data_IF_330126846177
#
_entry.id   IF_330126846177
#
_cell.length_a   1.000
_cell.length_b   1.000
_cell.length_c   1.000
_cell.angle_alpha   90.00
_cell.angle_beta   90.00
_cell.angle_gamma   90.00
#
_symmetry.space_group_name_H-M   'P 1'
#
loop_
_entity.id
_entity.type
_entity.pdbx_description
1 polymer ?
#
# COMPACT_ATOMS: atom_id res chain seq x y z
N UNK A 1 28.00 -29.09 10.91
CA UNK A 1 27.27 -28.78 10.01
C UNK A 1 25.82 -28.01 10.99
N UNK A 2 25.88 -26.87 11.09
CA UNK A 2 25.47 -25.50 11.71
C UNK A 2 23.81 -25.80 10.79
N UNK A 3 22.96 -25.91 11.35
CA UNK A 3 21.12 -26.05 11.27
C UNK A 3 20.84 -25.02 11.50
N UNK A 4 21.16 -23.50 10.22
CA UNK A 4 20.17 -22.53 11.00
C UNK A 4 18.49 -22.84 11.34
N UNK A 5 18.66 -22.83 12.00
CA UNK A 5 17.02 -22.70 12.17
C UNK A 5 16.16 -22.01 12.20
N UNK A 6 14.66 -21.90 11.56
CA UNK A 6 13.72 -21.29 11.59
C UNK A 6 13.36 -20.11 11.84
N UNK A 7 14.15 -20.23 13.68
CA UNK A 7 13.66 -18.85 14.33
C UNK A 7 14.70 -17.60 13.62
N UNK A 8 16.09 -18.33 13.21
CA UNK A 8 16.67 -17.09 12.49
C UNK A 8 15.97 -16.40 11.30
N UNK A 9 16.02 -17.57 10.49
CA UNK A 9 14.85 -17.00 9.52
C UNK A 9 13.84 -15.84 9.43
N UNK A 10 13.07 -16.26 10.86
CA UNK A 10 12.01 -15.46 10.77
C UNK A 10 12.49 -14.17 11.33
N UNK A 11 13.36 -14.00 12.35
CA UNK A 11 13.98 -13.02 12.98
C UNK A 11 14.75 -12.16 11.49
N UNK A 12 15.31 -12.86 10.83
CA UNK A 12 15.47 -11.79 10.01
C UNK A 12 14.43 -11.15 8.77
N UNK A 13 13.03 -11.81 8.33
CA UNK A 13 12.63 -11.49 7.56
C UNK A 13 11.58 -10.32 8.17
N UNK A 14 11.64 -10.42 9.92
CA UNK A 14 10.90 -9.37 10.51
C UNK A 14 12.04 -8.25 10.42
N UNK A 15 13.39 -9.09 10.57
CA UNK A 15 14.02 -7.57 10.83
C UNK A 15 13.91 -6.58 8.88
N UNK A 16 14.22 -7.48 7.56
CA UNK A 16 13.76 -6.74 6.95
C UNK A 16 12.37 -6.05 6.40
N UNK A 17 11.45 -6.54 7.03
CA UNK A 17 9.62 -6.06 6.95
C UNK A 17 9.98 -4.89 8.00
N UNK A 18 10.60 -4.53 9.23
CA UNK A 18 10.86 -3.37 9.99
C UNK A 18 12.04 -2.50 8.95
N UNK A 19 13.12 -3.14 8.58
CA UNK A 19 13.02 -1.61 7.53
C UNK A 19 13.21 -1.26 6.45
N UNK A 20 12.29 -2.13 5.57
CA UNK A 20 11.24 -1.33 4.45
C UNK A 20 10.29 -0.51 5.51
N UNK A 21 9.30 -0.56 6.07
CA UNK A 21 8.65 -0.15 7.26
C UNK A 21 9.50 1.42 7.40
N UNK A 22 10.14 1.25 7.86
CA UNK A 22 10.86 2.35 7.96
C UNK A 22 11.18 3.51 7.14
N UNK A 23 11.28 3.12 6.19
CA UNK A 23 11.74 3.68 5.29
C UNK A 23 10.96 4.26 3.84
N UNK A 24 10.20 3.63 3.63
CA UNK A 24 8.57 3.51 2.81
C UNK A 24 7.20 3.30 3.25
N UNK A 25 6.61 4.49 2.24
CA UNK A 25 5.01 4.02 2.77
C UNK A 25 4.19 2.48 2.50
N UNK A 26 3.99 2.15 3.10
CA UNK A 26 3.17 0.47 2.76
C UNK A 26 2.16 0.57 3.09
N UNK A 27 1.18 0.16 2.08
CA UNK A 27 -0.54 0.12 2.56
C UNK A 27 -0.22 -1.13 2.24
N UNK A 28 -1.55 -1.94 2.66
CA UNK A 28 -2.19 -3.48 2.17
C UNK A 28 -3.61 -3.34 1.85
N UNK A 29 -4.33 -3.88 0.88
CA UNK A 29 -5.01 -3.84 0.18
C UNK A 29 -5.63 -5.48 0.19
N UNK A 30 -7.11 -6.01 0.89
CA UNK A 30 -7.34 -7.16 0.16
C UNK A 30 -7.85 -6.84 -1.57
N UNK A 31 -8.17 -8.12 -2.09
CA UNK A 31 -8.66 -8.33 -3.60
C UNK A 31 -9.73 -7.45 -3.97
N UNK A 32 -10.40 -7.07 -2.75
CA UNK A 32 -11.22 -6.02 -3.27
C UNK A 32 -11.28 -4.72 -3.22
N UNK A 33 -9.95 -4.14 -3.03
CA UNK A 33 -9.65 -2.88 -3.10
C UNK A 33 -9.68 -2.46 -1.78
N UNK A 34 -9.92 -2.93 -0.51
CA UNK A 34 -10.39 -2.54 0.47
C UNK A 34 -8.99 -2.15 1.80
N UNK A 35 -8.25 -1.12 2.33
CA UNK A 35 -7.80 -1.24 3.02
C UNK A 35 -7.58 -2.13 4.00
N UNK A 36 -6.63 -3.23 4.11
CA UNK A 36 -6.50 -4.04 5.45
C UNK A 36 -5.44 -3.22 6.63
N UNK A 37 -4.72 -2.51 5.86
CA UNK A 37 -3.66 -1.79 6.85
C UNK A 37 -2.68 -0.84 6.03
N UNK A 38 -2.06 -0.03 6.90
CA UNK A 38 -1.02 1.16 6.47
C UNK A 38 -0.48 1.55 7.38
N UNK A 39 1.29 1.42 7.23
CA UNK A 39 2.15 1.85 7.95
C UNK A 39 2.03 3.45 8.26
N UNK A 40 3.34 3.84 9.63
CA UNK A 40 3.22 5.20 9.42
C UNK A 40 3.48 6.06 8.75
N UNK A 41 4.77 5.92 7.79
CA UNK A 41 4.47 6.62 6.95
C UNK A 41 3.79 6.81 5.72
N UNK A 42 2.92 5.90 5.48
CA UNK A 42 1.77 6.18 4.46
C UNK A 42 1.18 7.39 5.09
N UNK A 43 0.30 6.51 6.29
CA UNK A 43 -0.67 7.42 7.08
C UNK A 43 0.07 9.10 6.94
N UNK A 44 1.13 9.38 7.37
CA UNK A 44 1.92 10.62 7.48
C UNK A 44 1.56 11.47 6.40
N UNK A 45 1.98 10.55 5.21
CA UNK A 45 2.81 10.78 3.91
C UNK A 45 0.95 11.81 3.11
N UNK A 46 0.23 10.68 3.17
CA UNK A 46 -1.33 11.14 3.24
C UNK A 46 -2.08 11.91 3.78
N UNK A 47 -1.97 11.93 5.36
CA UNK A 47 -2.76 13.42 6.59
C UNK A 47 -3.65 12.32 6.56
N UNK A 48 -3.81 10.55 6.87
CA UNK A 48 -4.85 9.78 7.34
C UNK A 48 -4.33 8.97 8.47
N UNK A 49 -5.35 8.75 9.60
CA UNK A 49 -5.17 8.17 10.78
C UNK A 49 -5.50 6.48 10.03
N UNK A 50 -5.20 5.83 10.74
CA UNK A 50 -5.90 3.92 10.24
C UNK A 50 -7.04 4.02 9.90
N UNK A 51 -7.73 4.52 11.47
CA UNK A 51 -9.15 4.31 11.73
C UNK A 51 -9.77 4.88 10.35
N UNK A 52 -9.62 6.29 9.67
CA UNK A 52 -10.10 6.84 8.88
C UNK A 52 -10.26 6.08 7.55
N UNK A 53 -9.28 5.01 7.30
CA UNK A 53 -9.33 4.50 6.01
C UNK A 53 -9.25 3.06 6.15
N UNK A 54 -9.22 2.84 7.27
CA UNK A 54 -9.36 1.30 7.06
C UNK A 54 -10.96 0.57 6.51
N UNK A 55 -10.74 -0.46 6.11
CA UNK A 55 -12.13 -0.94 5.06
C UNK A 55 -12.70 0.39 4.21
N UNK A 56 -12.19 1.01 4.09
CA UNK A 56 -12.38 1.79 2.43
C UNK A 56 -11.65 1.28 1.29
N UNK A 57 -12.18 1.50 0.02
CA UNK A 57 -11.30 1.48 -0.48
C UNK A 57 -10.40 1.93 -1.17
N UNK A 58 -9.61 1.55 -1.90
CA UNK A 58 -8.39 2.24 -2.40
C UNK A 58 -8.47 3.47 -3.27
N UNK A 59 -9.64 3.95 -3.55
CA UNK A 59 -10.34 5.12 -4.62
C UNK A 59 -10.26 6.53 -3.42
N UNK A 60 -10.69 6.04 -2.36
CA UNK A 60 -10.27 7.66 -1.84
C UNK A 60 -9.21 8.43 -1.48
N UNK A 61 -7.89 7.80 -2.29
CA UNK A 61 -6.48 8.50 -2.62
C UNK A 61 -6.53 8.80 -3.96
N UNK A 62 -7.51 8.39 -4.95
CA UNK A 62 -7.06 8.67 -6.05
C UNK A 62 -8.47 10.14 -6.89
N UNK A 63 -7.81 10.55 -7.90
CA UNK A 63 -8.34 11.66 -8.42
C UNK A 63 -9.93 10.90 -8.96
N UNK A 64 -11.06 12.07 -8.81
CA UNK A 64 -11.88 11.26 -9.23
C UNK A 64 -12.64 10.95 -11.02
N UNK A 65 -11.40 11.91 -11.37
CA UNK A 65 -11.76 11.49 -13.17
C UNK A 65 -11.09 10.17 -13.10
N UNK A 66 -9.69 9.95 -12.74
CA UNK A 66 -9.00 8.32 -12.72
C UNK A 66 -9.85 7.59 -12.09
N UNK A 67 -10.15 7.49 -11.16
CA UNK A 67 -10.83 6.67 -10.24
C UNK A 67 -12.18 5.61 -11.18
N UNK A 68 -12.74 6.77 -11.93
CA UNK A 68 -13.67 6.47 -13.07
C UNK A 68 -13.58 5.55 -14.12
N UNK A 69 -11.96 5.51 -14.47
CA UNK A 69 -11.18 5.24 -15.77
C UNK A 69 -11.51 4.10 -16.03
N UNK A 70 -11.11 2.97 -16.85
CA UNK A 70 -11.42 2.00 -17.53
C UNK A 70 -9.75 1.38 -16.94
N UNK A 71 -8.83 1.83 -16.48
CA UNK A 71 -7.44 1.78 -16.64
C UNK A 71 -7.24 1.89 -14.93
N UNK A 72 -8.33 2.25 -14.33
CA UNK A 72 -8.08 1.85 -13.00
C UNK A 72 -8.90 0.52 -12.89
N UNK A 73 -10.05 0.48 -13.51
CA UNK A 73 -10.51 -1.28 -13.46
C UNK A 73 -9.48 -1.96 -14.08
N UNK A 74 -8.85 -1.81 -15.05
CA UNK A 74 -7.84 -2.92 -15.80
C UNK A 74 -6.86 -3.26 -14.20
N UNK A 75 -6.10 -2.00 -13.83
CA UNK A 75 -4.83 -2.04 -12.77
C UNK A 75 -5.28 -3.13 -11.62
N UNK A 76 -6.74 -2.97 -11.29
CA UNK A 76 -7.25 -3.86 -9.48
C UNK A 76 -7.76 -5.20 -10.67
N UNK A 77 -7.89 -5.33 -11.96
CA UNK A 77 -8.25 -6.86 -12.37
C UNK A 77 -7.09 -7.16 -12.40
N UNK A 78 -5.65 -6.61 -12.80
CA UNK A 78 -4.70 -7.07 -12.85
C UNK A 78 -3.76 -7.97 -11.63
N UNK A 79 -3.82 -6.82 -10.56
CA UNK A 79 -3.92 -7.45 -9.47
C UNK A 79 -4.02 -8.50 -8.24
N UNK A 80 -5.87 -8.26 -8.90
CA UNK A 80 -6.79 -9.21 -8.47
C UNK A 80 -6.21 -11.03 -9.24
N UNK A 81 -5.47 -10.76 -10.72
CA UNK A 81 -4.44 -11.99 -11.12
C UNK A 81 -3.25 -12.16 -10.72
N UNK A 82 -3.12 -11.91 -9.89
CA UNK A 82 -1.36 -11.61 -9.41
C UNK A 82 -0.33 -11.12 -9.91
N UNK A 83 -1.32 -9.37 -10.78
CA UNK A 83 0.20 -9.18 -11.69
C UNK A 83 0.82 -8.31 -10.74
N UNK A 84 1.79 -8.11 -10.81
CA UNK A 84 2.44 -6.92 -10.30
C UNK A 84 2.87 -5.27 -10.77
N UNK A 85 2.37 -4.38 -10.22
CA UNK A 85 2.01 -2.91 -10.82
C UNK A 85 3.36 -2.46 -10.26
N UNK A 86 4.19 -1.69 -11.22
CA UNK A 86 5.34 -0.30 -10.75
C UNK A 86 5.12 0.32 -11.32
N UNK A 87 5.25 1.80 -10.71
CA UNK A 87 5.34 2.85 -11.85
C UNK A 87 5.16 4.31 -10.83
N UNK A 88 5.30 5.31 -11.29
CA UNK A 88 4.88 6.77 -10.24
C UNK A 88 3.13 6.94 -10.11
N UNK A 89 2.40 6.84 -9.38
CA UNK A 89 1.23 7.24 -8.81
C UNK A 89 0.85 8.68 -8.18
N UNK A 90 0.15 9.21 -8.90
CA UNK A 90 -0.77 10.61 -8.40
C UNK A 90 -1.59 9.94 -6.92
N UNK A 91 -1.60 10.49 -6.20
CA UNK A 91 -2.31 10.34 -4.86
C UNK A 91 -3.10 11.22 -4.37
N UNK A 92 -3.90 11.44 -4.07
CA UNK A 92 -4.86 12.33 -3.26
C UNK A 92 -5.12 12.64 -1.70
N UNK A 93 -4.21 13.28 -0.87
CA UNK A 93 -4.19 12.91 0.39
C UNK A 93 -5.80 13.77 0.76
N UNK A 94 -5.46 13.74 2.19
CA UNK A 94 -6.67 14.13 3.17
C UNK A 94 -7.03 15.43 2.84
N UNK A 95 -6.18 16.20 2.95
CA UNK A 95 -6.12 17.81 2.90
C UNK A 95 -6.82 18.14 1.13
N UNK A 96 -6.58 17.53 0.75
CA UNK A 96 -6.56 17.40 -1.29
C UNK A 96 -4.91 17.92 -1.91
N UNK A 97 -4.05 17.37 -1.25
CA UNK A 97 -2.99 17.69 -1.79
C UNK A 97 -2.81 16.68 -2.53
N UNK A 98 -2.08 17.30 -3.84
CA UNK A 98 -1.45 15.94 -4.79
C UNK A 98 0.06 15.52 -3.71
N UNK A 99 0.09 14.02 -4.10
CA UNK A 99 1.34 13.40 -3.50
C UNK A 99 1.62 12.66 -4.73
N UNK A 100 3.05 12.27 -5.22
CA UNK A 100 3.58 11.67 -5.93
C UNK A 100 4.33 10.22 -5.13
N UNK A 101 3.84 9.06 -5.32
CA UNK A 101 4.35 7.53 -4.55
C UNK A 101 5.10 7.26 -6.30
N UNK A 102 6.26 6.59 -5.92
CA UNK A 102 6.74 5.34 -6.49
C UNK A 102 7.05 3.55 -5.69
#
# INVERSE_FOLDING_TARGET
MFRIGKAAERQELEAMLSAIGKSQAVIEFGLDGKVITANENFLKTLGYELAEIKGRHHSIFVDPAERESAAYKEFWAGLGRGEYQAGEFKRIARDGREVWIQ
#
